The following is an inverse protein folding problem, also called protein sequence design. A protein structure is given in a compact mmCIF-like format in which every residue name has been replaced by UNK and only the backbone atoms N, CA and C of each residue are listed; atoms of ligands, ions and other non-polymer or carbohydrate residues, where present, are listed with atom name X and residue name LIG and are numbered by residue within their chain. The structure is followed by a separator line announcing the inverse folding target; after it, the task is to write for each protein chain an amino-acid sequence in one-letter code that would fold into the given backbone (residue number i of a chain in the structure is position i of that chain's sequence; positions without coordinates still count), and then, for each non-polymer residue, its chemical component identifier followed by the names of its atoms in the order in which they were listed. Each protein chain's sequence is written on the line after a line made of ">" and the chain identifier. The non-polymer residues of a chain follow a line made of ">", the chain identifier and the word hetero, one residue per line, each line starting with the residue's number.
data_IF_208662843230
#
_entry.id   IF_208662843230
#
_cell.length_a   1.000
_cell.length_b   1.000
_cell.length_c   1.000
_cell.angle_alpha   90.00
_cell.angle_beta   90.00
_cell.angle_gamma   90.00
#
_symmetry.space_group_name_H-M   'P 1'
#
loop_
_entity.id
_entity.type
_entity.pdbx_description
1 polymer ?
#
# COMPACT_ATOMS: atom_id res chain seq x y z
N UNK A 1 -13.51 -4.63 1.17
CA UNK A 1 -12.23 -4.62 0.72
C UNK A 1 -12.47 -4.25 -1.01
N UNK A 2 -10.83 -3.59 -1.57
CA UNK A 2 -11.02 -3.58 -3.64
C UNK A 2 -9.44 -3.64 -3.44
N UNK A 3 -8.94 -4.01 -4.97
CA UNK A 3 -8.39 -4.15 -5.64
C UNK A 3 -7.89 -2.75 -6.40
N UNK A 4 -7.13 -2.11 -6.31
CA UNK A 4 -7.13 -0.95 -7.68
C UNK A 4 -5.67 -1.79 -8.64
N UNK A 5 -5.62 -1.79 -9.09
CA UNK A 5 -5.38 -2.28 -10.64
C UNK A 5 -5.12 -1.27 -11.56
N UNK A 6 -3.62 -1.03 -11.92
CA UNK A 6 -3.53 -0.20 -13.09
C UNK A 6 -1.48 -0.21 -13.40
N UNK A 7 -1.14 0.41 -14.25
CA UNK A 7 0.34 0.39 -14.52
C UNK A 7 1.30 1.01 -13.86
N UNK A 8 2.69 1.05 -13.71
CA UNK A 8 3.28 1.34 -13.01
C UNK A 8 3.40 3.14 -13.61
N UNK A 9 2.99 3.87 -12.81
CA UNK A 9 3.00 5.69 -13.05
C UNK A 9 1.41 5.83 -13.68
N UNK A 10 0.57 4.78 -13.14
CA UNK A 10 -1.00 4.89 -13.40
C UNK A 10 -1.45 6.01 -12.91
N UNK A 11 -1.01 6.74 -11.51
CA UNK A 11 -1.51 7.55 -10.51
C UNK A 11 -2.21 6.60 -9.58
N UNK A 12 -1.97 5.18 -9.37
CA UNK A 12 -2.46 4.52 -7.94
C UNK A 12 -2.35 5.25 -6.82
N UNK A 13 -0.64 5.61 -6.84
CA UNK A 13 -0.40 6.49 -5.24
C UNK A 13 -1.22 7.59 -4.80
N UNK A 14 -1.83 8.51 -6.13
CA UNK A 14 -2.40 9.67 -6.17
C UNK A 14 -3.95 9.27 -5.18
N UNK A 15 -4.50 8.17 -5.84
CA UNK A 15 -5.72 7.12 -5.09
C UNK A 15 -5.45 7.26 -4.31
N UNK A 16 -4.46 6.25 -3.59
CA UNK A 16 -3.86 5.66 -2.19
C UNK A 16 -3.92 7.33 -1.27
N UNK A 17 -3.31 7.75 -1.58
CA UNK A 17 -3.02 9.20 -0.80
C UNK A 17 -4.69 9.97 -0.34
N UNK A 18 -5.39 10.23 -1.73
CA UNK A 18 -6.64 10.76 -1.42
C UNK A 18 -7.58 9.91 -0.76
N UNK A 19 -7.34 8.75 -0.55
CA UNK A 19 -8.22 7.81 0.47
C UNK A 19 -7.37 7.66 1.00
N UNK A 20 -6.31 7.95 1.88
CA UNK A 20 -5.41 8.09 3.37
C UNK A 20 -6.03 9.18 3.83
N UNK A 21 -5.83 10.48 3.45
CA UNK A 21 -6.13 12.05 3.97
C UNK A 21 -8.09 11.92 3.77
N UNK A 22 -8.39 10.86 2.96
CA UNK A 22 -10.19 11.24 3.10
C UNK A 22 -10.44 10.32 4.59
N UNK A 23 -9.53 9.27 4.78
CA UNK A 23 -9.66 8.10 5.97
C UNK A 23 -9.71 9.12 7.55
N UNK A 24 -8.65 10.14 7.45
CA UNK A 24 -8.27 10.69 8.38
C UNK A 24 -8.96 12.23 8.53
N UNK A 25 -9.39 12.99 7.70
CA UNK A 25 -10.60 13.60 7.57
C UNK A 25 -12.23 13.38 8.36
N UNK A 26 -12.33 11.68 8.51
CA UNK A 26 -13.27 11.23 8.91
C UNK A 26 -13.22 10.48 10.49
N UNK A 27 -11.72 10.73 10.89
CA UNK A 27 -11.16 10.80 12.66
C UNK A 27 -10.95 9.24 13.10
N UNK A 28 -10.45 8.75 11.50
CA UNK A 28 -9.44 7.44 11.56
C UNK A 28 -8.11 7.56 11.10
N UNK A 29 -7.58 6.37 11.60
CA UNK A 29 -6.29 6.23 11.61
C UNK A 29 -6.47 5.41 10.49
N UNK A 30 -4.79 5.65 8.94
CA UNK A 30 -4.63 4.83 8.44
C UNK A 30 -3.41 4.47 7.87
N UNK A 31 -3.02 3.57 7.51
CA UNK A 31 -1.97 2.49 7.20
C UNK A 31 -1.48 2.49 5.42
N UNK A 32 -0.79 2.81 5.32
CA UNK A 32 0.32 2.15 3.67
C UNK A 32 1.11 1.09 4.14
N UNK A 33 1.27 -0.17 3.35
CA UNK A 33 2.19 -1.20 3.96
C UNK A 33 3.08 -0.96 2.73
N UNK A 34 4.23 -1.50 2.50
CA UNK A 34 5.08 -1.59 1.32
C UNK A 34 5.96 -2.72 1.45
N UNK A 35 6.23 -3.13 0.46
CA UNK A 35 7.65 -4.95 0.60
C UNK A 35 8.99 -4.34 1.24
N UNK A 36 9.32 -3.30 0.71
CA UNK A 36 10.59 -3.09 1.14
C UNK A 36 10.34 -1.38 1.83
N UNK A 37 11.73 -1.37 2.67
CA UNK A 37 12.29 -0.13 3.19
C UNK A 37 12.17 0.89 2.02
N UNK A 38 12.56 0.48 1.46
CA UNK A 38 13.05 1.59 0.48
C UNK A 38 11.35 2.38 -0.67
N UNK A 39 10.32 1.23 -0.93
CA UNK A 39 9.64 2.03 -1.00
C UNK A 39 8.53 2.05 -0.38
N UNK A 40 8.70 2.37 0.86
CA UNK A 40 8.26 2.75 2.19
C UNK A 40 8.47 4.07 2.47
N UNK A 41 10.10 4.81 2.29
CA UNK A 41 10.42 5.87 2.22
C UNK A 41 9.77 6.95 1.16
N UNK A 42 9.87 6.05 0.06
CA UNK A 42 9.68 6.70 -1.30
C UNK A 42 8.15 7.38 -0.89
N UNK A 43 7.53 5.95 -0.28
CA UNK A 43 5.51 6.55 -0.03
C UNK A 43 6.15 7.35 1.00
N UNK A 44 6.90 7.21 2.18
CA UNK A 44 6.56 8.56 3.04
C UNK A 44 6.93 10.15 2.39
N UNK A 45 8.08 10.13 1.67
CA UNK A 45 8.61 11.81 1.29
C UNK A 45 7.32 12.06 0.44
N UNK A 46 6.65 10.62 -0.55
CA UNK A 46 5.57 11.37 -1.43
C UNK A 46 4.28 11.94 -0.85
N UNK A 47 3.84 11.15 0.11
CA UNK A 47 2.33 11.47 1.02
C UNK A 47 3.04 12.86 2.00
N UNK A 48 4.21 12.69 2.33
CA UNK A 48 4.89 14.11 3.37
C UNK A 48 4.58 15.15 2.59
N UNK A 49 4.75 15.29 1.22
CA UNK A 49 5.05 16.06 0.19
C UNK A 49 3.40 16.93 0.12
N UNK A 50 2.68 15.88 0.07
CA UNK A 50 1.59 16.01 -1.00
C UNK A 50 0.82 16.20 0.33
N UNK A 51 0.55 15.73 1.62
CA UNK A 51 0.18 16.53 2.53
C UNK A 51 0.74 17.33 3.78
N UNK A 52 1.49 18.23 2.94
CA UNK A 52 2.63 19.55 3.92
C UNK A 52 1.25 20.61 4.39
N UNK A 53 0.39 21.01 3.83
CA UNK A 53 -0.50 21.66 3.80
C UNK A 53 -1.57 21.24 4.93
N UNK A 54 -1.69 20.15 4.97
CA UNK A 54 -3.01 19.45 5.85
C UNK A 54 -1.96 19.48 7.33
N UNK A 55 -2.99 19.86 8.35
CA UNK A 55 -3.17 19.01 10.12
C UNK A 55 -2.79 17.62 10.12
N UNK A 56 -1.95 17.08 9.30
CA UNK A 56 -1.40 15.31 9.70
C UNK A 56 -0.36 14.93 9.78
N UNK A 57 -0.40 13.90 11.25
CA UNK A 57 0.88 13.53 11.60
C UNK A 57 1.06 12.71 11.10
N UNK A 58 2.16 12.13 9.93
CA UNK A 58 2.29 11.41 9.27
C UNK A 58 3.57 10.68 9.86
N UNK A 59 3.99 9.10 10.17
CA UNK A 59 4.99 8.19 10.51
C UNK A 59 5.91 7.25 9.46
N UNK A 60 7.33 7.40 10.07
CA UNK A 60 7.38 5.75 8.91
C UNK A 60 8.10 4.81 10.14
N UNK A 61 7.60 3.74 10.00
CA UNK A 61 8.05 2.35 10.64
C UNK A 61 8.20 1.01 9.78
N UNK A 62 9.89 1.34 9.94
CA UNK A 62 10.70 0.11 9.37
C UNK A 62 11.35 -1.19 10.24
N UNK A 63 11.77 -2.15 9.48
CA UNK A 63 13.09 -2.81 10.55
C UNK A 63 14.04 -2.05 10.90
N UNK A 64 14.61 -1.02 10.18
CA UNK A 64 15.86 -0.02 10.53
C UNK A 64 15.36 1.38 11.53
N UNK A 65 14.08 1.22 11.68
CA UNK A 65 13.44 2.58 12.99
C UNK A 65 14.49 2.10 14.05
N UNK A 66 15.09 3.14 14.78
CA UNK A 66 15.64 2.82 16.09
C UNK A 66 14.61 2.15 17.48
N UNK A 67 15.22 1.87 18.22
CA UNK A 67 14.52 1.54 19.01
C UNK A 67 13.46 2.25 19.53
N UNK A 68 14.15 3.68 20.75
CA UNK A 68 13.56 4.97 20.93
C UNK A 68 12.66 5.33 19.86
N UNK A 69 12.77 5.25 18.87
CA UNK A 69 11.83 6.24 17.83
C UNK A 69 10.54 4.63 17.76
N UNK A 70 10.90 3.64 17.16
CA UNK A 70 10.02 3.03 17.59
C UNK A 70 8.68 2.82 18.80
N UNK A 71 9.52 3.19 20.27
CA UNK A 71 8.50 3.14 20.97
C UNK A 71 7.61 4.31 21.41
N UNK A 72 8.25 5.38 20.93
CA UNK A 72 7.71 6.88 20.12
C UNK A 72 6.64 6.28 19.59
N UNK A 73 6.81 5.94 18.66
CA UNK A 73 5.99 5.52 17.52
C UNK A 73 4.67 4.91 17.66
N UNK A 74 5.04 3.96 18.62
CA UNK A 74 4.01 3.07 19.24
C UNK A 74 3.03 3.79 20.37
N UNK A 75 3.62 4.39 20.95
CA UNK A 75 2.78 5.32 21.94
C UNK A 75 2.09 6.35 21.07
N UNK A 76 2.41 7.02 20.06
CA UNK A 76 1.74 8.14 19.24
C UNK A 76 0.73 7.46 18.47
N UNK A 77 0.83 6.40 18.42
CA UNK A 77 -0.39 5.02 17.37
C UNK A 77 -1.57 5.08 18.35
N UNK A 78 -0.95 4.29 19.51
CA UNK A 78 -1.98 3.69 20.42
C UNK A 78 -2.85 5.28 20.50
N UNK A 79 -2.12 6.02 21.22
CA UNK A 79 -2.91 7.32 21.90
C UNK A 79 -3.86 8.16 20.80
N UNK A 80 -3.37 7.78 19.19
CA UNK A 80 -3.86 8.37 18.31
C UNK A 80 -3.50 10.10 17.55
N UNK A 81 -2.12 10.04 18.31
CA UNK A 81 -1.14 11.18 17.55
C UNK A 81 -0.83 11.22 16.17
N UNK A 82 -0.41 10.14 15.81
CA UNK A 82 -0.10 9.71 14.65
C UNK A 82 -1.32 8.67 14.09
N UNK A 83 -1.89 9.52 12.84
CA UNK A 83 -3.34 9.53 11.93
C UNK A 83 -2.70 8.31 10.56
N UNK A 84 -1.62 9.03 10.35
CA UNK A 84 -1.03 8.14 9.27
C UNK A 84 0.21 7.27 9.58
N UNK A 85 0.74 6.24 8.75
CA UNK A 85 1.88 5.45 9.17
C UNK A 85 1.84 4.31 7.53
N UNK A 86 3.15 5.10 7.49
CA UNK A 86 4.05 3.96 6.24
C UNK A 86 4.76 3.18 6.78
N UNK A 87 5.29 2.04 6.45
CA UNK A 87 6.06 1.28 6.58
C UNK A 87 5.81 -0.33 6.04
N UNK A 88 6.66 -1.07 6.84
CA UNK A 88 7.26 -2.91 6.37
C UNK A 88 6.18 -3.44 7.09
N UNK A 89 7.00 -4.89 7.20
CA UNK A 89 6.23 -6.16 7.88
C UNK A 89 6.57 -5.55 9.41
N UNK A 90 7.10 -4.51 9.93
CA UNK A 90 7.74 -4.15 10.75
C UNK A 90 5.87 -3.71 11.50
N UNK A 91 4.89 -3.15 10.74
CA UNK A 91 3.69 -2.54 11.09
C UNK A 91 2.32 -3.82 11.78
N UNK A 92 3.16 -4.70 11.28
CA UNK A 92 2.22 -6.44 11.63
C UNK A 92 2.15 -6.44 13.00
N UNK A 93 3.89 -6.26 13.91
CA UNK A 93 3.89 -6.87 15.14
C UNK A 93 3.01 -6.35 16.40
N UNK A 94 2.29 -7.26 17.12
CA UNK A 94 1.95 -7.79 18.31
C UNK A 94 1.53 -5.87 19.35
N UNK A 95 3.12 -5.32 19.03
CA UNK A 95 3.66 -4.07 19.87
C UNK A 95 2.56 -3.07 19.02
N UNK A 96 2.69 -3.28 18.03
CA UNK A 96 1.64 -1.85 17.38
C UNK A 96 0.43 -1.75 17.17
N UNK A 97 -0.16 -0.86 17.74
CA UNK A 97 -1.19 -1.15 18.24
C UNK A 97 -2.32 0.82 17.62
N UNK A 98 -3.51 0.71 17.20
CA UNK A 98 -3.76 1.69 16.48
C UNK A 98 -5.38 1.98 17.66
N UNK A 99 -5.31 3.47 18.07
CA UNK A 99 -6.89 3.86 18.56
C UNK A 99 -7.38 3.96 17.49
N UNK A 100 -7.62 4.08 16.34
CA UNK A 100 -8.90 4.03 15.40
C UNK A 100 -8.57 3.55 14.11
N UNK A 101 -8.28 2.48 13.89
CA UNK A 101 -7.47 2.15 12.38
C UNK A 101 -8.96 1.90 11.73
N UNK A 102 -8.90 2.82 10.66
CA UNK A 102 -10.18 2.59 9.39
C UNK A 102 -9.56 2.48 7.84
N UNK A 103 -8.77 2.24 7.57
CA UNK A 103 -8.18 2.16 6.57
C UNK A 103 -6.74 1.30 6.33
N UNK A 104 -6.66 0.62 5.97
CA UNK A 104 -5.25 -0.02 5.75
C UNK A 104 -4.86 -0.07 3.81
N UNK A 105 -3.94 0.42 3.52
CA UNK A 105 -3.64 -0.01 2.43
C UNK A 105 -1.95 -0.64 1.87
N UNK A 106 -1.94 -1.88 0.79
CA UNK A 106 -1.23 -2.95 0.82
C UNK A 106 -0.86 -2.56 -0.85
N UNK A 107 0.75 -1.92 -0.89
CA UNK A 107 1.25 -1.94 -2.33
C UNK A 107 2.21 -2.98 -2.50
N UNK A 108 1.52 -4.01 -3.49
CA UNK A 108 2.89 -4.92 -4.50
C UNK A 108 2.53 -5.76 -3.61
N UNK A 109 1.06 -6.72 -3.14
CA UNK A 109 0.08 -7.23 -2.75
C UNK A 109 1.36 -9.30 -2.59
N UNK A 110 1.30 -9.14 -4.09
CA UNK A 110 2.40 -10.63 -4.39
C UNK A 110 3.51 -10.90 -3.34
N UNK A 111 3.96 -9.84 -2.43
CA UNK A 111 5.22 -9.96 -1.68
C UNK A 111 4.44 -10.39 -0.18
N UNK A 112 3.20 -10.66 0.15
CA UNK A 112 2.52 -10.47 1.11
C UNK A 112 1.47 -11.62 1.33
N UNK A 113 1.95 -12.39 2.36
CA UNK A 113 0.75 -13.66 2.72
C UNK A 113 -0.30 -13.26 3.24
N UNK A 114 -1.03 -14.00 3.12
CA UNK A 114 -2.43 -13.90 3.31
C UNK A 114 -2.67 -13.83 5.00
N UNK A 115 -1.54 -14.06 5.46
CA UNK A 115 -1.58 -14.12 7.34
C UNK A 115 -0.81 -12.45 7.67
N UNK A 116 -0.82 -12.06 7.27
CA UNK A 116 -0.47 -11.33 7.23
C UNK A 116 -1.42 -9.76 7.08
N UNK A 117 -2.40 -9.95 6.35
CA UNK A 117 -3.52 -9.12 5.84
C UNK A 117 -4.37 -9.25 6.81
N UNK A 118 -4.12 -10.98 7.41
CA UNK A 118 -5.84 -11.10 8.40
C UNK A 118 -4.95 -10.02 9.76
N UNK A 119 -3.39 -10.16 9.95
CA UNK A 119 -2.96 -9.58 11.16
C UNK A 119 -3.05 -8.05 11.33
N UNK A 120 -2.91 -7.55 10.15
CA UNK A 120 -3.60 -5.66 9.98
C UNK A 120 -4.97 -5.52 9.99
N UNK A 121 -6.13 -6.69 9.43
CA UNK A 121 -7.18 -6.62 9.81
C UNK A 121 -7.92 -7.23 11.42
N UNK A 122 -7.36 -7.30 12.12
CA UNK A 122 -7.01 -7.79 13.41
C UNK A 122 -7.10 -6.67 14.31
N UNK A 123 -6.29 -5.31 13.84
CA UNK A 123 -6.21 -4.01 14.19
C UNK A 123 -6.90 -2.96 14.88
N UNK A 124 -8.02 -2.92 13.80
CA UNK A 124 -8.61 -2.57 14.32
C UNK A 124 -10.37 -3.14 13.95
N UNK A 125 -11.67 -2.51 13.92
CA UNK A 125 -12.79 -2.71 13.80
C UNK A 125 -13.36 -3.03 12.29
N UNK A 126 -12.98 -3.92 11.46
CA UNK A 126 -13.26 -4.00 10.14
C UNK A 126 -13.03 -2.77 9.75
N UNK A 127 -11.08 -2.54 9.51
CA UNK A 127 -10.68 -1.42 8.66
C UNK A 127 -11.15 -1.65 7.10
N UNK A 128 -11.22 -1.06 6.28
CA UNK A 128 -11.37 -1.07 4.82
C UNK A 128 -9.97 -1.63 4.31
N UNK A 129 -9.93 -2.43 3.29
CA UNK A 129 -7.99 -2.29 2.74
C UNK A 129 -8.39 -2.24 1.36
N UNK A 130 -7.32 -1.37 0.90
CA UNK A 130 -7.18 -1.48 -0.59
C UNK A 130 -5.75 -2.03 -0.85
N UNK A 131 -5.98 -2.81 -1.80
CA UNK A 131 -4.98 -3.55 -2.33
C UNK A 131 -4.74 -2.70 -3.53
N UNK A 132 -3.22 -2.39 -3.77
CA UNK A 132 -2.60 -2.04 -5.19
C UNK A 132 -1.82 -2.63 -5.99
N UNK A 133 -1.96 -2.86 -7.10
CA UNK A 133 -0.59 -3.66 -7.90
C UNK A 133 -0.51 -2.98 -9.17
N UNK A 134 0.57 -3.36 -9.91
CA UNK A 134 0.92 -2.58 -11.23
C UNK A 134 0.76 -4.33 -12.27
N UNK A 135 0.42 -5.59 -11.71
CA UNK A 135 0.60 -6.47 -12.55
C UNK A 135 -1.09 -6.79 -12.43
N UNK A 136 -1.45 -7.01 -14.06
CA UNK A 136 -2.70 -7.77 -14.74
C UNK A 136 -2.72 -8.94 -13.60
N UNK A 137 -4.00 -9.27 -12.90
CA UNK A 137 -4.67 -10.35 -12.27
C UNK A 137 -5.65 -10.66 -13.26
N UNK A 138 -5.32 -12.08 -13.82
CA UNK A 138 -7.13 -11.77 -14.37
C UNK A 138 -8.35 -12.34 -13.10
N UNK A 139 -9.23 -11.97 -13.72
CA UNK A 139 -10.23 -12.04 -13.21
C UNK A 139 -10.91 -13.55 -11.59
N UNK A 140 -10.75 -14.56 -13.45
CA UNK A 140 -11.00 -15.67 -12.29
C UNK A 140 -9.68 -16.26 -11.45
N UNK A 141 -8.30 -15.73 -11.21
CA UNK A 141 -7.82 -15.82 -10.33
C UNK A 141 -7.89 -14.88 -9.48
N UNK A 142 -8.63 -13.76 -9.71
CA UNK A 142 -8.76 -12.47 -8.08
C UNK A 142 -10.21 -13.24 -7.24
N UNK A 143 -10.99 -13.94 -8.20
CA UNK A 143 -11.98 -14.81 -7.61
C UNK A 143 -11.26 -15.66 -6.42
N UNK A 144 -10.22 -16.76 -6.83
CA UNK A 144 -10.36 -17.70 -6.17
C UNK A 144 -8.89 -17.57 -5.21
N UNK A 145 -7.95 -16.42 -5.37
CA UNK A 145 -7.27 -16.20 -4.49
C UNK A 145 -7.42 -14.70 -3.24
N UNK A 146 -8.66 -13.89 -3.83
CA UNK A 146 -9.52 -12.75 -2.41
C UNK A 146 -10.58 -12.86 -2.73
N UNK A 147 -11.05 -13.63 -2.66
CA UNK A 147 -12.74 -14.07 -2.83
C UNK A 147 -13.37 -12.97 -3.41
N UNK A 148 -14.36 -12.13 -2.55
CA UNK A 148 -15.83 -11.16 -3.15
C UNK A 148 -14.47 -9.53 -2.89
N UNK A 149 -13.24 -9.56 -3.92
CA UNK A 149 -12.97 -8.00 -4.15
C UNK A 149 -13.36 -7.01 -5.39
N UNK A 150 -14.01 -5.76 -4.98
CA UNK A 150 -14.24 -4.91 -5.75
C UNK A 150 -12.73 -4.37 -6.67
N UNK A 151 -13.00 -5.05 -7.92
CA UNK A 151 -12.04 -4.56 -8.59
C UNK A 151 -12.08 -3.14 -9.38
N UNK A 152 -11.30 -2.09 -9.30
CA UNK A 152 -11.10 -1.40 -9.88
C UNK A 152 -9.74 -0.61 -11.02
N UNK A 153 -10.06 -0.72 -11.78
CA UNK A 153 -8.65 -0.55 -12.86
C UNK A 153 -8.70 1.00 -13.27
N UNK A 154 -7.29 1.63 -13.52
CA UNK A 154 -6.61 2.61 -13.72
C UNK A 154 -6.58 1.59 -15.56
N UNK A 155 -6.98 2.43 -16.45
CA UNK A 155 -6.66 2.02 -17.90
C UNK A 155 -5.85 3.23 -18.61
N UNK A 156 -5.92 4.19 -17.70
CA UNK A 156 -4.89 5.23 -18.67
C UNK A 156 -3.30 4.97 -18.19
N UNK A 157 -2.77 4.60 -19.63
CA UNK A 157 -1.35 4.55 -19.58
C UNK A 157 -0.60 6.31 -19.56
N UNK A 158 0.55 6.28 -18.54
CA UNK A 158 1.06 7.60 -18.46
C UNK A 158 1.55 8.06 -19.49
N UNK A 159 1.79 9.38 -19.60
CA UNK A 159 1.75 10.17 -20.58
C UNK A 159 3.54 9.68 -21.07
N UNK A 160 3.28 9.54 -22.45
CA UNK A 160 4.79 9.46 -23.43
C UNK A 160 5.11 7.75 -23.37
N UNK A 161 4.52 6.82 -22.72
CA UNK A 161 4.32 5.50 -22.34
C UNK A 161 4.59 5.10 -24.14
N UNK A 162 5.17 4.84 -24.37
CA UNK A 162 4.83 3.90 -26.35
C UNK A 162 4.36 2.30 -25.81
N UNK A 163 3.78 1.82 -26.89
CA UNK A 163 3.10 0.87 -26.59
C UNK A 163 4.61 -0.44 -26.93
N UNK A 164 4.18 -1.13 -26.25
CA UNK A 164 5.58 -2.57 -26.06
C UNK A 164 5.30 -3.35 -27.17
N UNK A 165 5.63 -3.67 -28.83
CA UNK A 165 6.17 -4.46 -29.75
C UNK A 165 6.24 -5.56 -29.05
N UNK A 166 5.72 -6.78 -29.13
CA UNK A 166 6.53 -7.74 -28.83
C UNK A 166 6.93 -8.75 -29.95
N UNK A 167 7.87 -8.93 -30.23
CA UNK A 167 8.31 -10.07 -31.55
C UNK A 167 8.57 -11.41 -30.36
N UNK A 168 8.35 -12.62 -31.41
CA UNK A 168 8.74 -14.20 -31.13
C UNK A 168 9.73 -14.70 -31.99
N UNK A 169 10.74 -14.42 -31.74
CA UNK A 169 11.92 -14.78 -32.24
C UNK A 169 12.30 -16.37 -32.24
N UNK A 170 12.07 -17.28 -32.97
CA UNK A 170 12.56 -18.11 -33.06
C UNK A 170 13.81 -18.63 -33.54
N UNK A 171 14.30 -19.31 -32.07
CA UNK A 171 15.89 -19.36 -31.94
C UNK A 171 16.55 -20.53 -32.83
N UNK A 172 15.92 -21.04 -33.91
CA UNK A 172 16.54 -21.95 -35.03
C UNK A 172 16.59 -21.01 -36.24
N UNK A 173 17.47 -20.41 -36.52
CA UNK A 173 18.43 -20.59 -37.69
C UNK A 173 19.82 -20.03 -37.64
N UNK A 174 20.70 -21.15 -36.84
CA UNK A 174 21.87 -21.20 -37.01
C UNK A 174 22.13 -21.19 -38.86
N UNK A 175 22.26 -20.56 -39.39
CA UNK A 175 22.97 -20.83 -40.83
C UNK A 175 24.41 -21.36 -40.32
N UNK A 176 24.65 -23.00 -40.66
CA UNK A 176 25.79 -23.92 -41.12
C UNK A 176 26.99 -23.17 -41.97
#
# INVERSE_FOLDING_TARGET
>A
QRLLQGDVGSGKTVVATLSLVKAVENGYQAVIMAPTEILATQHFEGITEFCKTLPINIALLTGSTPKKEKDRIYEELANGTIQLIIGTHALIQDKVQFKNLGLVIIDEQHRFGVNQRAALQHKGVYPHVLIMTATPIPRTMTLSVYGDLAVSLIKEMPPGRKPVKTYVCLLYTSPS
#
